data_IF_774658129034
#
_entry.id   IF_774658129034
#
_cell.length_a   1.000
_cell.length_b   1.000
_cell.length_c   1.000
_cell.angle_alpha   90.00
_cell.angle_beta   90.00
_cell.angle_gamma   90.00
#
_symmetry.space_group_name_H-M   'P 1'
#
loop_
_entity.id
_entity.type
_entity.pdbx_description
1 polymer ?
#
# COMPACT_ATOMS: atom_id res chain seq x y z
N UNK A 1 5.19 6.06 15.38
CA UNK A 1 4.49 6.33 14.13
C UNK A 1 3.82 4.40 13.45
N UNK A 2 3.19 4.09 13.09
CA UNK A 2 2.72 2.63 12.57
C UNK A 2 3.15 3.20 11.26
N UNK A 3 4.40 2.42 10.78
CA UNK A 3 5.33 2.59 9.69
C UNK A 3 3.94 1.84 8.30
N UNK A 4 4.14 2.72 7.33
CA UNK A 4 3.33 2.32 6.38
C UNK A 4 3.04 0.51 5.84
N UNK A 5 4.51 -0.36 5.98
CA UNK A 5 4.84 -1.38 6.16
C UNK A 5 4.41 -2.60 6.55
N UNK A 6 3.91 -1.76 7.91
CA UNK A 6 2.89 -2.68 9.16
C UNK A 6 1.52 -2.70 8.74
N UNK A 7 0.91 -2.07 7.93
CA UNK A 7 -0.23 -1.71 7.76
C UNK A 7 -0.50 -2.89 6.69
N UNK A 8 0.71 -2.92 5.60
CA UNK A 8 0.58 -3.54 3.99
C UNK A 8 0.95 -4.98 4.70
N UNK A 9 1.87 -5.55 5.86
CA UNK A 9 2.05 -6.86 6.19
C UNK A 9 0.30 -7.40 6.90
N UNK A 10 -0.41 -6.92 7.18
CA UNK A 10 -1.79 -7.01 8.09
C UNK A 10 -2.55 -7.03 6.85
N UNK A 11 -2.52 -6.34 5.81
CA UNK A 11 -3.64 -6.65 4.85
C UNK A 11 -2.98 -7.66 4.12
N UNK A 12 -1.93 -7.78 3.70
CA UNK A 12 -1.39 -9.51 3.24
C UNK A 12 -2.24 -10.21 3.67
N UNK A 13 -1.68 -10.58 4.99
CA UNK A 13 -1.83 -11.57 5.77
C UNK A 13 -3.63 -11.86 6.31
N UNK A 14 -4.22 -10.76 6.00
CA UNK A 14 -5.82 -10.98 6.21
C UNK A 14 -6.34 -11.49 5.08
N UNK A 15 -5.69 -11.40 3.75
CA UNK A 15 -5.90 -11.45 2.43
C UNK A 15 -5.45 -13.05 2.25
N UNK A 16 -4.85 -13.36 3.34
CA UNK A 16 -4.28 -15.07 2.69
C UNK A 16 -5.53 -15.60 3.57
N UNK A 17 -5.88 -15.52 5.01
CA UNK A 17 -6.59 -15.87 5.98
C UNK A 17 -8.11 -16.32 5.45
N UNK A 18 -8.45 -14.26 5.28
CA UNK A 18 -10.14 -14.60 4.42
C UNK A 18 -9.99 -14.23 2.84
N UNK A 19 -10.21 -15.19 2.21
CA UNK A 19 -10.48 -15.37 0.43
C UNK A 19 -11.79 -14.17 0.63
N UNK A 20 -12.55 -14.19 1.18
CA UNK A 20 -13.77 -12.95 1.19
C UNK A 20 -13.69 -11.72 1.28
N UNK A 21 -12.52 -11.47 2.21
CA UNK A 21 -11.47 -9.90 2.63
C UNK A 21 -10.63 -9.99 1.22
N UNK A 22 -10.22 -10.52 0.74
CA UNK A 22 -9.51 -10.84 -1.03
C UNK A 22 -10.21 -10.27 -1.74
N UNK A 23 -10.78 -10.87 -2.40
CA UNK A 23 -11.92 -10.90 -3.12
C UNK A 23 -12.16 -9.22 -2.81
N UNK A 24 -12.96 -8.62 -1.88
CA UNK A 24 -13.15 -7.64 -1.91
C UNK A 24 -11.98 -6.54 -1.62
N UNK A 25 -10.95 -7.16 -1.16
CA UNK A 25 -9.62 -6.11 -1.60
C UNK A 25 -9.74 -5.82 -2.71
N UNK A 26 -9.99 -6.63 -3.84
CA UNK A 26 -9.36 -6.35 -5.62
C UNK A 26 -10.35 -5.92 -5.96
N UNK A 27 -11.63 -6.08 -5.52
CA UNK A 27 -13.10 -5.46 -6.12
C UNK A 27 -13.11 -3.73 -5.47
N UNK A 28 -12.99 -3.64 -4.71
CA UNK A 28 -12.69 -2.74 -3.34
C UNK A 28 -12.16 -2.32 -2.06
N UNK A 29 -10.71 -1.64 -2.99
CA UNK A 29 -10.01 -1.70 -1.78
C UNK A 29 -10.10 -1.20 -0.44
N UNK A 30 -10.69 -0.09 -0.97
CA UNK A 30 -10.94 1.30 -0.17
C UNK A 30 -11.94 0.95 0.79
N UNK A 31 -13.15 0.18 0.37
CA UNK A 31 -14.42 -0.28 1.33
C UNK A 31 -13.47 -1.82 2.57
N UNK A 32 -12.99 -2.65 1.77
CA UNK A 32 -12.22 -3.68 2.42
C UNK A 32 -11.66 -2.98 3.46
N UNK A 33 -10.67 -2.02 3.52
CA UNK A 33 -9.68 -1.50 4.30
C UNK A 33 -10.32 -1.02 5.40
N UNK A 34 -11.70 0.11 5.02
CA UNK A 34 -12.26 0.68 6.27
C UNK A 34 -13.30 -0.63 7.32
N UNK A 35 -13.23 -1.98 6.35
CA UNK A 35 -14.37 -2.55 6.87
C UNK A 35 -13.18 -3.09 8.37
N UNK A 36 -12.18 -3.55 7.18
CA UNK A 36 -11.20 -4.64 7.87
C UNK A 36 -10.30 -3.87 9.24
N UNK A 37 -9.93 -2.96 8.78
CA UNK A 37 -8.58 -1.83 9.82
C UNK A 37 -9.27 -0.73 10.00
N UNK A 38 -10.33 -0.25 9.87
CA UNK A 38 -10.69 1.25 10.26
C UNK A 38 -10.41 2.59 9.17
N UNK A 39 -9.49 1.68 7.81
CA UNK A 39 -8.44 2.63 7.10
C UNK A 39 -9.82 3.76 6.39
N UNK A 40 -9.67 4.80 6.50
CA UNK A 40 -10.68 6.14 5.69
C UNK A 40 -9.79 6.39 4.88
N UNK A 41 -9.35 5.82 3.22
CA UNK A 41 -8.81 6.83 2.39
C UNK A 41 -9.79 7.95 1.35
N UNK A 42 -8.84 9.47 1.53
CA UNK A 42 -9.74 9.83 1.35
C UNK A 42 -9.99 9.87 -0.29
N UNK A 43 -11.11 10.42 -0.82
CA UNK A 43 -11.79 9.92 -1.98
C UNK A 43 -10.63 10.33 -2.82
N UNK A 44 -10.08 11.46 -2.62
CA UNK A 44 -8.76 12.44 -3.34
C UNK A 44 -7.41 10.93 -3.82
N UNK A 45 -7.33 9.87 -3.46
CA UNK A 45 -6.53 9.21 -3.58
C UNK A 45 -7.10 7.96 -4.12
N UNK A 46 -6.98 7.56 -4.95
CA UNK A 46 -7.26 6.13 -5.72
C UNK A 46 -6.78 5.00 -5.75
N UNK A 47 -6.92 4.44 -4.53
CA UNK A 47 -6.27 3.16 -4.50
C UNK A 47 -6.40 1.59 -5.57
N UNK A 48 -5.85 1.34 -5.99
CA UNK A 48 -5.88 -0.54 -6.55
C UNK A 48 -5.41 -1.19 -6.26
N UNK A 49 -5.80 -2.41 -5.48
CA UNK A 49 -5.34 -3.67 -5.40
C UNK A 49 -4.99 -4.46 -6.59
N UNK A 50 -4.02 -4.92 -6.54
CA UNK A 50 -3.12 -5.44 -7.70
C UNK A 50 -3.12 -7.28 -6.91
N UNK A 51 -3.01 -8.10 -7.36
CA UNK A 51 -2.66 -9.94 -7.21
C UNK A 51 -1.41 -10.11 -7.89
N UNK A 52 -0.45 -10.44 -7.35
CA UNK A 52 0.73 -11.16 -7.85
C UNK A 52 0.32 -12.66 -7.95
N UNK A 53 0.19 -13.00 -9.96
CA UNK A 53 0.58 -14.54 -10.11
C UNK A 53 1.76 -14.58 -10.17
N UNK A 54 1.74 -15.78 -10.09
CA UNK A 54 3.10 -16.77 -10.05
C UNK A 54 4.07 -16.04 -11.44
N UNK A 55 3.88 -15.20 -12.27
CA UNK A 55 4.22 -15.36 -13.69
C UNK A 55 4.10 -13.28 -13.82
N UNK A 56 3.99 -12.63 -12.78
CA UNK A 56 3.78 -11.31 -12.58
C UNK A 56 4.78 -10.63 -11.70
N UNK A 57 5.26 -9.80 -12.02
CA UNK A 57 5.56 -8.81 -11.11
C UNK A 57 5.32 -7.34 -11.08
N UNK A 58 5.20 -6.91 -10.16
CA UNK A 58 4.88 -5.60 -9.93
C UNK A 58 5.58 -4.23 -9.28
N UNK A 59 6.28 -3.35 -9.80
CA UNK A 59 6.75 -2.43 -9.59
C UNK A 59 5.94 -0.87 -9.28
N UNK A 60 5.96 -0.64 -8.43
CA UNK A 60 5.79 0.74 -7.77
C UNK A 60 6.10 1.73 -8.01
N UNK A 61 6.24 2.65 -9.46
CA UNK A 61 6.83 3.54 -9.47
C UNK A 61 6.05 5.19 -8.80
N UNK A 62 6.55 6.04 -8.01
CA UNK A 62 6.00 7.04 -7.03
C UNK A 62 5.95 8.10 -8.67
N UNK A 63 4.84 9.22 -8.32
CA UNK A 63 5.29 9.99 -8.96
C UNK A 63 6.29 11.01 -9.24
N UNK A 64 6.50 11.36 -10.43
CA UNK A 64 8.11 12.21 -10.23
C UNK A 64 8.11 13.32 -9.19
N UNK A 65 9.02 13.55 -7.91
CA UNK A 65 9.10 14.23 -7.33
C UNK A 65 9.52 15.44 -7.48
N UNK A 66 8.28 16.40 -7.37
CA UNK A 66 8.21 17.95 -7.79
C UNK A 66 8.90 17.66 -6.23
N UNK A 67 10.24 18.46 -6.56
CA UNK A 67 11.41 18.84 -5.74
C UNK A 67 11.85 18.53 -4.26
N UNK A 68 10.37 18.48 -3.23
CA UNK A 68 10.54 18.12 -1.86
C UNK A 68 11.11 16.84 -1.81
N UNK A 69 10.79 15.67 -2.54
CA UNK A 69 11.10 14.62 -1.96
C UNK A 69 12.50 14.06 -2.58
N UNK A 70 12.81 14.77 -3.80
CA UNK A 70 14.51 14.68 -3.79
C UNK A 70 15.27 15.25 -2.84
N UNK A 71 14.98 16.54 -1.89
CA UNK A 71 15.89 16.72 -0.72
C UNK A 71 15.76 15.48 -0.01
N UNK A 72 14.60 14.78 0.47
CA UNK A 72 14.98 14.46 1.33
C UNK A 72 15.83 13.01 1.07
N UNK A 73 15.80 11.96 -0.12
CA UNK A 73 16.80 10.97 -0.52
C UNK A 73 18.18 11.29 -0.88
N UNK A 74 18.35 12.86 -0.89
CA UNK A 74 19.69 13.48 -0.98
C UNK A 74 20.69 13.88 0.07
N UNK A 75 19.81 13.60 1.50
CA UNK A 75 20.60 13.51 2.80
C UNK A 75 21.30 12.23 2.94
N UNK A 76 22.87 11.77 2.99
CA UNK A 76 23.71 10.88 3.17
C UNK A 76 23.01 10.15 4.44
N UNK A 77 22.39 9.04 4.48
CA UNK A 77 22.17 7.90 5.50
C UNK A 77 23.83 7.41 5.92
N UNK A 78 24.45 8.12 5.87
CA UNK A 78 25.70 7.43 7.02
C UNK A 78 26.48 8.85 7.36
N UNK A 79 26.28 9.42 8.99
CA UNK A 79 27.43 9.75 9.31
C UNK A 79 28.03 8.71 10.71
N UNK A 80 29.27 8.09 10.20
CA UNK A 80 29.74 7.32 11.18
C UNK A 80 31.57 7.95 10.76
#
# INVERSE_FOLDING_TARGET
>A
MLSEAVLRNQVIQKAWEDPSFKQRLLADPKAALQEALGVIIPDSVTLKAVEEGSNEFYLVIPPSPSSDVLKAIAAPRGSW
#
